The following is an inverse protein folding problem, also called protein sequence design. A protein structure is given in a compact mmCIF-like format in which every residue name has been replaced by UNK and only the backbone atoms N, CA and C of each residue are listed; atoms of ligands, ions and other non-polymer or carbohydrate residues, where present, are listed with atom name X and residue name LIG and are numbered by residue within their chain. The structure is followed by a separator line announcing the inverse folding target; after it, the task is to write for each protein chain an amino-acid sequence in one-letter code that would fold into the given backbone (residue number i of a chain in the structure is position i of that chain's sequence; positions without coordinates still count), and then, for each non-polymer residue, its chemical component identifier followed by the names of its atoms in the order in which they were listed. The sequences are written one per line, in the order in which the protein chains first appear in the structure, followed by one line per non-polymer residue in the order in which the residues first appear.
data_IF_416293647795
#
_entry.id   IF_416293647795
#
_cell.length_a   1.000
_cell.length_b   1.000
_cell.length_c   1.000
_cell.angle_alpha   90.00
_cell.angle_beta   90.00
_cell.angle_gamma   90.00
#
_symmetry.space_group_name_H-M   'P 1'
#
loop_
_entity.id
_entity.type
_entity.pdbx_description
1 polymer ?
#
# COMPACT_ATOMS: atom_id res chain seq x y z
N UNK A 1 6.57 5.79 -18.80
CA UNK A 1 5.31 4.64 -18.67
C UNK A 1 6.09 3.69 -17.98
N UNK A 2 7.87 3.30 -17.71
CA UNK A 2 8.37 2.25 -17.19
C UNK A 2 8.41 2.78 -16.36
N UNK A 3 8.28 3.41 -15.29
CA UNK A 3 8.24 3.90 -14.43
C UNK A 3 6.87 3.51 -13.20
N UNK A 4 5.93 4.18 -14.17
CA UNK A 4 4.30 4.05 -13.38
C UNK A 4 4.45 2.23 -13.01
N UNK A 5 4.24 1.38 -14.36
CA UNK A 5 4.54 0.16 -14.24
C UNK A 5 5.35 -0.84 -12.88
N UNK A 6 6.58 -0.16 -12.69
CA UNK A 6 7.41 -0.42 -11.57
C UNK A 6 7.09 -0.10 -10.77
N UNK A 7 6.21 0.99 -10.42
CA UNK A 7 5.20 1.48 -9.28
C UNK A 7 4.03 0.15 -8.95
N UNK A 8 3.27 -0.08 -10.08
CA UNK A 8 2.47 -0.88 -9.64
C UNK A 8 2.79 -2.53 -9.04
N UNK A 9 4.27 -2.91 -9.82
CA UNK A 9 4.69 -4.07 -9.29
C UNK A 9 5.42 -3.83 -7.83
N UNK A 10 6.12 -2.84 -7.48
CA UNK A 10 6.31 -2.98 -6.27
C UNK A 10 5.10 -2.76 -4.94
N UNK A 11 4.13 -1.77 -5.70
CA UNK A 11 2.80 -1.70 -4.82
C UNK A 11 2.43 -3.13 -4.72
N UNK A 12 2.30 -4.00 -5.42
CA UNK A 12 1.82 -5.68 -5.80
C UNK A 12 2.20 -6.63 -4.83
N UNK A 13 3.28 -6.07 -3.97
CA UNK A 13 4.72 -6.94 -3.46
C UNK A 13 4.26 -6.51 -1.98
N UNK A 14 4.18 -5.34 -1.62
CA UNK A 14 4.19 -4.47 -0.02
C UNK A 14 3.81 -5.23 0.82
N UNK A 15 1.60 -5.68 0.08
CA UNK A 15 0.87 -6.53 0.80
C UNK A 15 1.56 -8.25 1.19
N UNK A 16 1.71 -8.57 0.64
CA UNK A 16 3.39 -9.46 0.66
C UNK A 16 4.12 -9.45 2.00
N UNK A 17 4.90 -8.51 1.98
CA UNK A 17 5.93 -8.24 2.63
C UNK A 17 5.21 -7.98 4.27
N UNK A 18 4.27 -7.38 4.06
CA UNK A 18 3.24 -7.33 5.24
C UNK A 18 2.75 -8.62 6.07
N UNK A 19 2.49 -9.49 5.60
CA UNK A 19 1.77 -10.88 5.31
C UNK A 19 3.12 -11.72 6.21
N UNK A 20 4.06 -11.97 5.65
CA UNK A 20 5.15 -12.12 5.93
C UNK A 20 5.98 -11.17 7.64
N UNK A 21 5.75 -10.11 7.60
CA UNK A 21 5.89 -9.65 8.89
C UNK A 21 4.61 -10.16 10.02
N UNK A 22 3.37 -10.28 9.56
CA UNK A 22 2.54 -10.96 10.58
C UNK A 22 2.74 -12.29 10.90
N UNK A 23 3.12 -13.04 9.69
CA UNK A 23 3.72 -14.21 9.91
C UNK A 23 4.55 -14.47 11.21
N UNK A 24 5.63 -13.98 11.36
CA UNK A 24 6.77 -13.49 12.46
C UNK A 24 6.13 -13.50 13.54
N UNK A 25 4.82 -12.44 13.32
CA UNK A 25 4.43 -12.04 15.33
C UNK A 25 3.99 -13.47 15.64
N UNK A 26 2.81 -14.44 14.31
CA UNK A 26 2.35 -15.25 14.67
C UNK A 26 3.40 -16.26 15.17
N UNK A 27 4.48 -16.52 14.65
CA UNK A 27 5.24 -17.43 15.46
C UNK A 27 5.72 -17.08 17.13
N UNK A 28 5.58 -15.96 16.78
CA UNK A 28 6.45 -15.36 18.58
C UNK A 28 5.35 -14.86 19.39
N UNK A 29 3.98 -14.56 19.24
CA UNK A 29 2.66 -14.72 19.75
C UNK A 29 2.21 -15.59 20.00
N UNK A 30 1.88 -16.68 18.97
CA UNK A 30 0.88 -17.97 19.02
C UNK A 30 1.80 -19.18 19.32
N UNK A 31 3.06 -19.13 18.97
CA UNK A 31 3.89 -20.06 19.04
C UNK A 31 3.71 -21.59 17.94
N UNK A 32 3.16 -20.80 16.84
CA UNK A 32 3.51 -21.47 15.71
C UNK A 32 2.59 -20.98 14.34
N UNK A 33 3.35 -21.45 13.05
CA UNK A 33 2.23 -20.73 11.68
C UNK A 33 1.31 -21.73 11.35
N UNK A 34 0.02 -21.62 11.49
CA UNK A 34 -1.03 -21.92 10.89
C UNK A 34 -1.24 -21.69 9.32
N UNK A 35 -1.23 -22.87 8.30
CA UNK A 35 -1.06 -22.28 7.02
C UNK A 35 -2.16 -22.74 6.32
N UNK A 36 -3.54 -23.62 7.24
CA UNK A 36 -4.35 -23.95 6.64
C UNK A 36 -5.49 -22.93 6.75
N UNK A 37 -5.53 -22.58 8.11
CA UNK A 37 -6.68 -21.05 8.31
C UNK A 37 -5.30 -19.53 8.65
N UNK A 38 -4.86 -19.09 7.88
CA UNK A 38 -3.63 -18.52 8.66
C UNK A 38 -4.23 -16.86 8.61
N UNK A 39 -5.96 -16.53 8.11
CA UNK A 39 -6.22 -15.58 8.45
C UNK A 39 -7.61 -15.26 10.01
N UNK A 40 -7.42 -16.45 10.54
CA UNK A 40 -8.33 -16.87 11.61
C UNK A 40 -7.34 -17.17 12.23
N UNK A 41 -6.35 -17.60 12.38
CA UNK A 41 -4.99 -17.14 13.45
C UNK A 41 -4.41 -15.65 13.29
N UNK A 42 -4.47 -14.93 12.59
CA UNK A 42 -4.46 -13.29 12.54
C UNK A 42 -5.16 -12.69 13.47
N UNK A 43 -6.32 -13.16 13.47
CA UNK A 43 -7.26 -12.59 14.19
C UNK A 43 -6.98 -12.41 15.98
N UNK A 44 -6.24 -13.49 16.04
CA UNK A 44 -5.85 -14.03 17.58
C UNK A 44 -3.97 -12.78 17.89
N UNK A 45 -3.98 -12.31 16.69
CA UNK A 45 -2.32 -11.04 17.52
C UNK A 45 -3.01 -9.86 17.92
N UNK A 46 -1.96 -9.70 18.51
CA UNK A 46 -1.91 -8.26 19.17
C UNK A 46 -0.91 -7.37 19.04
N UNK A 47 -1.32 -5.97 19.91
CA UNK A 47 -0.27 -4.83 19.04
C UNK A 47 0.47 -4.87 18.03
N UNK A 48 1.89 -5.12 17.57
CA UNK A 48 2.32 -4.74 16.31
C UNK A 48 1.99 -5.83 15.62
N UNK A 49 1.52 -7.28 16.01
CA UNK A 49 1.63 -8.04 15.16
C UNK A 49 0.07 -8.13 14.43
N UNK A 50 -0.99 -7.30 15.06
CA UNK A 50 -2.32 -7.01 14.50
C UNK A 50 -2.21 -5.42 13.54
N UNK A 51 -1.45 -4.69 13.93
CA UNK A 51 -1.01 -3.78 13.75
C UNK A 51 -0.18 -4.10 11.96
N UNK A 52 0.56 -5.41 11.68
CA UNK A 52 0.78 -5.52 10.45
C UNK A 52 -0.06 -6.23 9.69
N UNK A 53 -0.89 -6.45 10.28
CA UNK A 53 -2.29 -7.35 9.54
C UNK A 53 -3.11 -5.93 8.81
N UNK A 54 -3.29 -5.83 10.06
CA UNK A 54 -3.74 -4.20 9.16
C UNK A 54 -3.16 -3.35 8.53
N UNK A 55 -1.87 -3.25 8.09
CA UNK A 55 -1.00 -2.58 7.37
C UNK A 55 -1.18 -3.20 5.72
N UNK A 56 -0.96 -4.47 5.90
CA UNK A 56 -1.53 -5.53 4.75
C UNK A 56 -2.68 -4.96 4.52
N UNK A 57 -3.73 -4.56 5.15
CA UNK A 57 -5.08 -4.54 4.32
C UNK A 57 -5.03 -3.20 3.76
N UNK A 58 -4.36 -2.03 4.73
CA UNK A 58 -4.72 -1.16 4.10
C UNK A 58 -3.62 -0.93 2.65
N UNK A 59 -2.72 -1.76 2.73
CA UNK A 59 -1.60 -2.08 1.13
C UNK A 59 -2.26 -2.29 0.11
N UNK A 60 -3.13 -3.27 0.41
CA UNK A 60 -4.17 -3.89 -0.71
C UNK A 60 -5.10 -2.71 -1.23
N UNK A 61 -6.15 -1.81 -0.18
CA UNK A 61 -7.05 -0.37 -0.80
C UNK A 61 -5.98 0.06 -1.35
N UNK A 62 -4.89 0.70 -0.80
CA UNK A 62 -4.05 1.98 -1.73
C UNK A 62 -3.85 1.46 -3.42
N UNK A 63 -3.06 -0.10 -3.13
CA UNK A 63 -3.31 -0.46 -4.50
C UNK A 63 -3.76 -0.34 -5.54
N UNK A 64 -5.15 -0.88 -5.49
CA UNK A 64 -6.62 -1.01 -5.81
C UNK A 64 -6.79 0.62 -6.29
N UNK A 65 -6.46 1.43 -5.23
CA UNK A 65 -6.94 3.12 -5.86
C UNK A 65 -5.99 3.34 -6.22
N UNK A 66 -4.81 2.82 -6.56
CA UNK A 66 -3.94 3.58 -7.15
C UNK A 66 -3.22 3.12 -8.54
N UNK A 67 -3.95 2.05 -8.76
CA UNK A 67 -4.25 1.18 -10.02
C UNK A 67 -5.10 1.67 -10.87
N UNK A 68 -6.37 1.72 -9.91
CA UNK A 68 -7.24 2.65 -10.89
C UNK A 68 -7.01 4.06 -11.44
N UNK A 69 -6.31 4.68 -10.72
CA UNK A 69 -6.05 6.23 -10.88
C UNK A 69 -4.84 6.12 -12.07
N UNK A 70 -3.99 5.12 -12.27
CA UNK A 70 -3.24 4.93 -13.01
C UNK A 70 -3.85 4.18 -14.55
N UNK A 71 -4.73 3.48 -14.66
CA UNK A 71 -5.85 2.97 -15.45
C UNK A 71 -6.42 4.28 -15.96
N UNK A 72 -7.13 5.17 -15.32
CA UNK A 72 -7.90 6.19 -16.04
C UNK A 72 -6.55 6.98 -16.91
N UNK A 73 -5.61 7.25 -16.09
CA UNK A 73 -4.74 8.53 -16.65
C UNK A 73 -3.94 7.83 -18.30
N UNK A 74 -4.19 6.05 -18.44
CA UNK A 74 -3.53 5.10 -19.62
C UNK A 74 -4.84 6.03 -20.63
N UNK A 75 -6.45 5.01 -20.41
CA UNK A 75 -7.19 5.74 -20.81
C UNK A 75 -7.54 7.03 -21.37
N UNK A 76 -7.35 7.92 -20.39
CA UNK A 76 -7.31 9.45 -20.69
C UNK A 76 -6.71 9.62 -21.64
N UNK A 77 -5.13 9.42 -22.71
CA UNK A 77 -4.06 9.13 -23.65
C UNK A 77 -2.89 10.37 -22.27
N UNK A 78 -3.04 10.30 -21.27
CA UNK A 78 -2.54 11.10 -20.38
C UNK A 78 -1.12 10.52 -20.64
N UNK A 79 0.07 11.33 -20.94
CA UNK A 79 1.90 11.07 -21.04
C UNK A 79 2.19 10.21 -19.50
N UNK A 80 2.50 8.93 -19.26
CA UNK A 80 2.90 8.20 -17.74
C UNK A 80 3.66 8.98 -17.81
N UNK A 81 5.11 9.33 -18.45
CA UNK A 81 6.27 10.22 -18.01
C UNK A 81 6.09 11.21 -17.43
N UNK A 82 5.13 11.95 -17.60
CA UNK A 82 4.93 12.97 -16.60
C UNK A 82 4.92 13.35 -15.48
N UNK A 83 4.07 11.97 -15.29
CA UNK A 83 3.56 11.48 -13.77
C UNK A 83 4.53 10.26 -12.56
N UNK A 84 5.97 10.59 -13.65
CA UNK A 84 6.74 9.47 -12.88
C UNK A 84 7.24 9.49 -11.77
N UNK A 85 7.35 11.01 -11.84
CA UNK A 85 8.00 10.89 -10.16
C UNK A 85 7.04 11.38 -9.43
N UNK A 86 5.54 11.38 -9.01
CA UNK A 86 4.72 11.17 -8.23
C UNK A 86 4.05 9.63 -7.59
N UNK A 87 4.24 8.75 -9.23
CA UNK A 87 4.04 7.77 -8.70
C UNK A 87 5.27 6.63 -7.80
N UNK A 88 6.41 7.22 -7.89
CA UNK A 88 7.59 6.83 -7.02
C UNK A 88 7.77 7.65 -5.57
N UNK A 89 6.93 9.14 -5.49
CA UNK A 89 7.08 9.60 -4.15
C UNK A 89 5.11 8.54 -3.75
N UNK A 90 4.50 8.32 -4.22
CA UNK A 90 3.54 7.06 -4.20
C UNK A 90 4.24 6.11 -3.04
N UNK A 91 5.00 5.22 -4.19
CA UNK A 91 5.85 3.76 -3.36
C UNK A 91 6.44 4.56 -2.38
N UNK A 92 7.36 5.33 -2.62
CA UNK A 92 7.90 5.61 -0.67
C UNK A 92 7.47 6.22 0.10
N UNK A 93 6.04 6.82 -0.22
CA UNK A 93 5.21 7.15 0.87
C UNK A 93 4.86 5.73 1.59
N UNK A 94 4.42 4.84 0.64
CA UNK A 94 3.55 3.25 1.27
C UNK A 94 5.01 2.46 1.63
N UNK A 95 6.08 2.70 1.51
CA UNK A 95 7.58 1.65 1.78
C UNK A 95 7.68 2.63 3.30
N UNK A 96 7.11 4.14 3.73
CA UNK A 96 7.51 4.53 5.24
C UNK A 96 6.33 4.05 5.42
N UNK A 97 4.75 4.37 5.85
CA UNK A 97 3.50 3.86 5.94
C UNK A 97 3.60 2.74 6.55
N UNK A 98 4.04 1.27 6.02
CA UNK A 98 4.33 0.28 6.70
C UNK A 98 4.78 -0.05 8.45
N UNK A 99 6.16 0.43 8.23
CA UNK A 99 7.12 0.47 9.61
C UNK A 99 6.29 1.81 10.26
N UNK A 100 5.97 3.13 9.87
CA UNK A 100 5.06 3.84 11.14
C UNK A 100 3.83 3.41 11.62
N UNK A 101 3.31 2.38 10.49
CA UNK A 101 2.44 1.87 11.13
C UNK A 101 2.30 0.73 12.04
N UNK A 102 3.32 -0.10 11.86
CA UNK A 102 3.26 -1.11 12.95
C UNK A 102 4.41 -0.62 14.15
N UNK A 103 4.66 0.44 14.09
CA UNK A 103 5.46 1.41 15.18
C UNK A 103 4.37 2.03 16.24
N UNK A 104 2.82 2.12 15.57
CA UNK A 104 2.06 2.87 16.22
C UNK A 104 2.06 4.65 15.78
N UNK A 105 2.73 4.68 15.50
CA UNK A 105 3.02 6.26 15.02
C UNK A 105 1.96 6.84 14.52
N UNK A 106 0.75 7.81 15.04
CA UNK A 106 -0.60 7.53 14.20
C UNK A 106 -0.24 8.79 13.81
N UNK A 107 0.52 9.81 14.23
CA UNK A 107 0.42 11.43 13.15
C UNK A 107 1.05 10.63 12.12
N UNK A 108 1.86 10.63 11.78
CA UNK A 108 2.96 10.58 11.01
C UNK A 108 2.36 8.67 9.83
N UNK A 109 1.51 7.93 10.51
CA UNK A 109 0.67 7.45 9.34
C UNK A 109 -0.38 8.39 8.60
N UNK A 110 -1.25 9.00 9.51
CA UNK A 110 -1.82 9.89 8.74
C UNK A 110 -1.84 10.68 7.51
N UNK A 111 -0.79 11.62 7.99
CA UNK A 111 0.00 12.42 7.09
C UNK A 111 0.72 11.54 5.64
N UNK A 112 1.08 10.45 6.14
CA UNK A 112 1.09 9.37 4.66
C UNK A 112 0.39 9.37 3.64
N UNK A 113 -0.69 8.94 4.32
CA UNK A 113 -2.10 8.25 3.90
C UNK A 113 -2.55 9.49 2.98
N UNK A 114 -2.91 10.91 3.82
CA UNK A 114 -3.41 12.19 3.08
C UNK A 114 -2.87 12.34 1.88
N UNK A 115 -1.12 12.08 1.70
CA UNK A 115 -0.34 12.41 0.43
C UNK A 115 -0.67 11.52 -0.61
N UNK A 116 -0.54 9.82 -0.36
CA UNK A 116 -0.67 9.32 -1.19
C UNK A 116 -1.50 9.04 -1.64
N UNK A 117 -3.34 9.13 -1.03
CA UNK A 117 -3.96 9.61 -1.27
C UNK A 117 -4.55 10.68 -2.53
N UNK A 118 -4.04 11.68 -2.38
CA UNK A 118 -4.26 13.44 -2.83
C UNK A 118 -2.66 12.77 -4.33
N UNK A 119 -2.16 12.18 -3.84
CA UNK A 119 -1.50 11.81 -5.46
C UNK A 119 -2.47 10.79 -6.36
N UNK A 120 -3.33 10.22 -5.62
CA UNK A 120 -4.55 9.36 -6.70
C UNK A 120 -5.62 10.35 -7.14
N UNK A 121 -6.03 11.10 -6.39
CA UNK A 121 -6.91 12.09 -6.55
C UNK A 121 -6.34 13.01 -7.31
N UNK A 122 -5.23 13.74 -7.48
CA UNK A 122 -4.47 13.89 -8.88
C UNK A 122 -4.61 13.27 -9.91
N UNK A 123 -3.90 12.17 -10.07
CA UNK A 123 -3.85 11.21 -11.12
C UNK A 123 -5.21 11.21 -12.02
N UNK A 124 -6.34 10.85 -10.86
CA UNK A 124 -7.80 11.25 -11.66
C UNK A 124 -8.16 12.86 -12.19
N UNK A 125 -7.80 13.43 -11.27
CA UNK A 125 -7.94 14.83 -11.85
C UNK A 125 -7.08 15.32 -13.48
N UNK A 126 -5.97 14.89 -13.38
CA UNK A 126 -5.71 14.78 -15.04
C UNK A 126 -6.10 14.13 -16.12
N UNK A 127 -6.33 12.98 -15.67
CA UNK A 127 -7.25 11.95 -16.72
C UNK A 127 -8.39 12.76 -16.83
N UNK A 128 -9.38 13.81 -16.02
CA UNK A 128 -10.75 14.32 -16.33
C UNK A 128 -10.36 15.05 -16.97
N UNK A 129 -9.36 15.95 -16.75
CA UNK A 129 -8.55 17.33 -17.10
C UNK A 129 -8.10 17.12 -18.92
N UNK A 130 -8.08 15.72 -19.79
CA UNK A 130 -7.51 15.46 -20.63
C UNK A 130 -8.39 15.61 -21.78
N UNK A 131 -8.80 16.71 -22.59
CA UNK A 131 -9.55 16.83 -23.46
C UNK A 131 -8.96 17.23 -24.49
#
# INVERSE_FOLDING_TARGET
MNTVIGSLLILCILPIICAWIAAYFRQQQLGSIDNKEPRIQSQQLSGAGARAVAAQGNSWEALAIFSAAALALFIAGVDLQSVSTLAMVFVALRIAYIPAYIANVDILRSLIFIGGFGICLYFFYLALSAN
#
